data_IF_978687728797
#
_entry.id   IF_978687728797
#
_cell.length_a   1.000
_cell.length_b   1.000
_cell.length_c   1.000
_cell.angle_alpha   90.00
_cell.angle_beta   90.00
_cell.angle_gamma   90.00
#
_symmetry.space_group_name_H-M   'P 1'
#
loop_
_entity.id
_entity.type
_entity.pdbx_description
1 polymer ?
#
# COMPACT_ATOMS: atom_id res chain seq x y z
N UNK A 1 -6.15 17.92 -5.76
CA UNK A 1 -5.77 16.51 -5.48
C UNK A 1 -6.55 16.42 -3.57
N UNK A 2 -6.95 15.80 -3.07
CA UNK A 2 -7.18 15.84 -1.67
C UNK A 2 -6.35 14.56 -1.55
N UNK A 3 -5.84 14.92 -0.50
CA UNK A 3 -5.10 13.54 0.53
C UNK A 3 -6.51 12.42 0.93
N UNK A 4 -6.70 11.02 0.31
CA UNK A 4 -7.65 10.22 1.13
C UNK A 4 -6.64 9.39 2.45
N UNK A 5 -7.28 9.40 3.05
CA UNK A 5 -6.96 8.77 4.77
C UNK A 5 -7.90 7.31 4.69
N UNK A 6 -6.76 6.21 4.42
CA UNK A 6 -7.73 4.81 4.84
C UNK A 6 -7.04 4.21 5.94
N UNK A 7 -7.87 3.65 6.60
CA UNK A 7 -7.30 1.78 7.42
C UNK A 7 -7.15 0.71 6.51
N UNK A 8 -5.72 0.24 6.75
CA UNK A 8 -5.67 -0.86 6.33
C UNK A 8 -4.90 -1.94 6.98
N UNK A 9 -5.44 -2.82 6.83
CA UNK A 9 -4.73 -4.48 7.54
C UNK A 9 -4.25 -5.48 6.28
N UNK A 10 -3.20 -6.24 6.52
CA UNK A 10 -2.75 -7.34 5.94
C UNK A 10 -1.10 -7.61 5.69
N UNK A 11 -0.72 -8.33 4.83
CA UNK A 11 0.65 -8.89 5.42
C UNK A 11 0.90 -9.35 3.97
N UNK A 12 2.56 -9.48 4.02
CA UNK A 12 3.26 -10.02 3.20
C UNK A 12 3.97 -11.69 3.86
N UNK A 13 3.52 -12.40 2.25
CA UNK A 13 4.34 -13.61 1.97
C UNK A 13 4.72 -14.59 1.08
N UNK A 14 5.86 -14.73 1.49
CA UNK A 14 6.61 -15.31 -0.07
C UNK A 14 6.84 -14.28 -1.02
N UNK A 15 6.38 -12.38 -0.93
CA UNK A 15 6.97 -11.94 -1.73
C UNK A 15 5.12 -11.65 -2.43
N UNK A 16 4.73 -12.44 -2.01
CA UNK A 16 3.31 -11.64 -2.53
C UNK A 16 2.64 -10.85 -1.16
N UNK A 17 2.05 -9.62 -1.57
CA UNK A 17 1.22 -8.58 -0.84
C UNK A 17 -0.23 -8.43 -1.19
N UNK A 18 -0.57 -8.29 0.28
CA UNK A 18 -2.22 -8.27 0.37
C UNK A 18 -2.58 -7.42 1.52
N UNK A 19 -3.73 -6.29 0.92
CA UNK A 19 -4.34 -5.27 2.24
C UNK A 19 -5.90 -5.42 1.65
N UNK A 20 -6.45 -5.52 2.71
CA UNK A 20 -7.89 -4.84 2.81
C UNK A 20 -7.77 -3.85 3.62
N UNK A 21 -8.67 -2.74 2.74
CA UNK A 21 -8.74 -1.41 2.90
C UNK A 21 -10.45 -1.30 3.74
N UNK A 22 -10.32 -0.76 4.82
CA UNK A 22 -11.81 -0.15 4.97
C UNK A 22 -11.35 1.77 4.89
N UNK A 23 -12.38 2.73 4.75
CA UNK A 23 -12.87 3.80 4.90
C UNK A 23 -13.74 4.19 6.40
N UNK A 24 -14.23 3.33 6.95
CA UNK A 24 -14.98 3.17 8.06
C UNK A 24 -14.81 2.29 9.08
N UNK A 25 -13.78 1.85 9.23
CA UNK A 25 -12.93 1.12 10.39
C UNK A 25 -14.19 -0.08 10.27
N UNK A 26 -15.32 -0.63 9.54
CA UNK A 26 -16.20 -1.73 9.96
C UNK A 26 -16.21 -2.51 8.45
N UNK A 27 -16.48 -1.82 7.67
CA UNK A 27 -16.88 -2.44 6.06
C UNK A 27 -15.24 -2.33 5.17
N UNK A 28 -15.13 -3.41 4.13
CA UNK A 28 -14.26 -3.51 3.49
C UNK A 28 -14.56 -2.76 1.82
N UNK A 29 -13.57 -1.69 1.62
CA UNK A 29 -13.97 -0.94 0.73
C UNK A 29 -13.19 -1.25 -0.93
N UNK A 30 -12.48 -2.01 -0.43
CA UNK A 30 -11.23 -2.14 -1.77
C UNK A 30 -10.31 -3.65 -1.48
N UNK A 31 -9.72 -4.48 -2.10
CA UNK A 31 -8.44 -5.66 -1.81
C UNK A 31 -6.88 -4.49 -3.07
N UNK A 32 -6.40 -4.86 -2.06
CA UNK A 32 -5.00 -4.28 -2.76
C UNK A 32 -3.83 -5.57 -2.76
N UNK A 33 -3.69 -5.92 -3.98
CA UNK A 33 -3.14 -6.97 -3.98
C UNK A 33 -1.79 -7.31 -5.30
N UNK A 34 -0.78 -7.51 -4.75
CA UNK A 34 0.43 -7.29 -5.60
C UNK A 34 1.80 -8.25 -5.47
N UNK A 35 2.95 -8.05 -5.78
CA UNK A 35 4.30 -8.85 -5.38
C UNK A 35 5.40 -7.67 -4.88
N UNK A 36 6.41 -7.73 -4.47
CA UNK A 36 7.51 -7.68 -4.08
C UNK A 36 8.33 -7.76 -5.49
N UNK A 37 8.82 -6.10 -5.98
CA UNK A 37 9.78 -6.32 -7.30
C UNK A 37 10.86 -7.05 -6.97
N UNK A 38 11.45 -8.75 -7.96
CA UNK A 38 12.37 -8.95 -7.26
C UNK A 38 13.95 -7.91 -7.79
N UNK A 39 15.18 -8.33 -7.24
CA UNK A 39 16.16 -7.02 -7.02
C UNK A 39 15.83 -5.99 -6.57
N UNK A 40 14.66 -5.60 -5.81
CA UNK A 40 14.21 -4.02 -5.33
C UNK A 40 14.48 -4.37 -3.91
N UNK A 41 15.06 -5.35 -3.09
CA UNK A 41 15.47 -5.44 -1.53
C UNK A 41 14.13 -4.80 -0.94
N UNK A 42 13.12 -5.28 -1.30
CA UNK A 42 11.84 -4.74 -0.42
C UNK A 42 11.23 -3.14 -0.82
N UNK A 43 12.06 -2.81 -1.86
CA UNK A 43 11.76 -1.23 -2.18
C UNK A 43 10.99 -0.97 -2.78
N UNK A 44 10.52 -1.93 -3.68
CA UNK A 44 9.26 -1.45 -4.46
C UNK A 44 8.22 -2.09 -4.55
N UNK A 45 7.22 -2.22 -4.39
CA UNK A 45 5.65 -3.24 -4.27
C UNK A 45 5.01 -2.91 -5.61
N UNK A 46 4.52 -3.58 -6.27
CA UNK A 46 3.51 -3.24 -7.78
C UNK A 46 2.24 -4.57 -7.74
N UNK A 47 1.51 -3.78 -7.77
CA UNK A 47 0.23 -4.62 -7.92
C UNK A 47 -1.28 -3.60 -8.63
N UNK A 48 -2.38 -4.22 -8.09
CA UNK A 48 -3.61 -3.72 -8.24
C UNK A 48 -4.56 -3.56 -6.99
N UNK A 49 -5.16 -2.40 -7.25
CA UNK A 49 -6.41 -1.73 -6.78
C UNK A 49 -7.45 -2.54 -6.82
N UNK A 50 -8.57 -2.88 -6.49
CA UNK A 50 -9.34 -3.40 -6.36
C UNK A 50 -10.89 -3.42 -5.56
N UNK A 51 -11.77 -1.87 -6.12
CA UNK A 51 -12.51 -1.65 -4.88
C UNK A 51 -13.85 -2.43 -5.29
N UNK A 52 -14.37 -2.62 -4.40
CA UNK A 52 -16.09 -3.40 -3.98
C UNK A 52 -16.72 -2.16 -4.63
N UNK A 53 -17.46 -3.28 -5.27
CA UNK A 53 -19.12 -2.51 -5.79
C UNK A 53 -20.17 -2.20 -4.74
N UNK A 54 -20.50 -1.34 -4.13
CA UNK A 54 -21.41 -1.07 -3.64
C UNK A 54 -22.82 -0.07 -3.69
N UNK A 55 -23.67 -0.81 -3.59
CA UNK A 55 -25.11 -0.69 -3.44
C UNK A 55 -25.62 0.85 -3.55
N UNK A 56 -25.95 1.74 -4.54
CA UNK A 56 -26.34 2.69 -4.43
C UNK A 56 -24.94 4.15 -4.76
N UNK A 57 -24.13 3.28 -5.38
CA UNK A 57 -22.70 3.92 -5.40
C UNK A 57 -22.37 3.75 -6.70
N UNK A 58 -21.83 4.70 -6.75
CA UNK A 58 -20.98 4.77 -8.46
C UNK A 58 -19.67 3.25 -8.34
N UNK A 59 -19.80 2.44 -9.08
CA UNK A 59 -18.86 1.39 -9.26
C UNK A 59 -17.24 2.62 -9.78
N UNK A 60 -16.55 2.08 -8.95
CA UNK A 60 -14.85 2.44 -9.46
C UNK A 60 -14.27 1.71 -9.68
N UNK A 61 -13.24 1.71 -11.11
CA UNK A 61 -12.33 1.38 -11.15
C UNK A 61 -11.00 1.04 -11.18
N UNK A 62 -11.04 -0.62 -10.83
CA UNK A 62 -9.81 -1.12 -10.53
C UNK A 62 -8.35 -0.43 -11.16
N UNK A 63 -7.78 0.25 -10.41
CA UNK A 63 -6.17 0.75 -10.96
C UNK A 63 -4.83 0.00 -10.82
N UNK A 64 -4.16 0.46 -11.33
CA UNK A 64 -2.40 -0.39 -10.80
C UNK A 64 -2.05 0.41 -9.76
N UNK A 65 -1.29 0.45 -9.04
CA UNK A 65 -0.46 0.88 -7.97
C UNK A 65 1.24 0.21 -7.63
N UNK A 66 1.69 1.46 -7.61
CA UNK A 66 3.63 1.11 -6.93
C UNK A 66 3.73 1.53 -5.55
N UNK A 67 3.84 1.12 -4.89
CA UNK A 67 4.60 1.56 -3.65
C UNK A 67 5.85 1.53 -3.47
N UNK A 68 6.68 3.14 -2.95
CA UNK A 68 7.82 2.88 -3.09
C UNK A 68 8.22 3.45 -1.55
N UNK A 69 8.92 2.50 -0.85
CA UNK A 69 9.93 2.87 0.56
C UNK A 69 10.37 4.02 0.37
N UNK A 70 9.61 5.08 1.37
CA UNK A 70 10.31 6.13 1.60
C UNK A 70 11.89 6.21 1.72
N UNK A 71 12.48 6.34 1.95
CA UNK A 71 14.23 6.39 2.64
C UNK A 71 14.19 6.85 3.47
N UNK A 72 13.95 6.73 5.50
CA UNK A 72 13.83 7.85 6.61
C UNK A 72 15.42 8.36 5.90
N UNK A 73 14.73 9.58 6.61
CA UNK A 73 15.53 10.89 6.28
C UNK A 73 16.87 10.60 7.40
N UNK A 74 18.11 10.37 6.62
CA UNK A 74 19.11 10.08 7.01
C UNK A 74 19.72 11.18 8.24
N UNK A 75 19.11 11.02 9.74
CA UNK A 75 19.61 12.09 10.92
C UNK A 75 21.23 12.66 10.77
N UNK A 76 21.01 13.89 10.04
CA UNK A 76 22.65 14.67 10.04
C UNK A 76 23.35 14.54 11.38
N UNK A 77 24.78 13.78 11.36
CA UNK A 77 24.85 13.75 12.67
C UNK A 77 25.55 12.61 13.48
N UNK A 78 25.41 11.84 13.18
CA UNK A 78 26.04 10.47 14.25
C UNK A 78 27.76 10.18 13.73
N UNK A 79 28.21 10.77 13.50
CA UNK A 79 29.91 10.71 13.24
C UNK A 79 30.38 11.33 14.28
N UNK A 80 30.27 9.87 15.62
CA UNK A 80 31.90 10.57 16.50
C UNK A 80 32.67 8.94 16.33
N UNK A 81 33.85 9.25 16.16
CA UNK A 81 35.02 8.79 16.28
C UNK A 81 34.72 7.38 17.67
N UNK A 82 35.44 6.30 17.32
CA UNK A 82 36.15 5.88 18.06
C UNK A 82 37.65 5.15 17.10
#
# INVERSE_FOLDING_TARGET
YGDITSIASGDVEEGEFNLDESRDGKSLFAFWSGHIQPGSCGNEIRGRWEPLAKAGQPTLSASDFMLRRKKAAATPGGGSHW
#
